data_IF_075586052537
#
_entry.id   IF_075586052537
#
_cell.length_a   1.000
_cell.length_b   1.000
_cell.length_c   1.000
_cell.angle_alpha   90.00
_cell.angle_beta   90.00
_cell.angle_gamma   90.00
#
_symmetry.space_group_name_H-M   'P 1'
#
loop_
_entity.id
_entity.type
_entity.pdbx_description
1 polymer ?
#
# COMPACT_ATOMS: atom_id res chain seq x y z
N UNK A 1 7.63 12.44 -0.87
CA UNK A 1 6.18 11.95 -0.47
C UNK A 1 5.12 12.65 -1.12
N UNK A 2 5.20 14.35 -0.73
CA UNK A 2 4.03 14.81 -1.17
C UNK A 2 4.06 14.84 -2.71
N UNK A 3 5.16 15.45 -3.58
CA UNK A 3 5.25 14.80 -5.17
C UNK A 3 4.13 13.13 -5.14
N UNK A 4 4.41 12.26 -4.89
CA UNK A 4 4.01 10.85 -5.35
C UNK A 4 2.38 10.83 -4.70
N UNK A 5 2.04 11.62 -3.74
CA UNK A 5 0.74 12.20 -2.81
C UNK A 5 0.24 12.82 -4.06
N UNK A 6 0.78 13.50 -4.49
CA UNK A 6 -0.46 14.30 -5.99
C UNK A 6 -0.39 13.46 -7.08
N UNK A 7 0.77 12.56 -7.41
CA UNK A 7 0.05 11.68 -8.47
C UNK A 7 -0.71 10.08 -7.98
N UNK A 8 -0.75 10.28 -6.82
CA UNK A 8 -1.72 8.76 -6.34
C UNK A 8 -3.30 9.73 -6.64
N UNK A 9 -3.24 10.53 -6.17
CA UNK A 9 -4.89 11.31 -6.09
C UNK A 9 -4.91 11.55 -7.49
N UNK A 10 -3.71 11.88 -8.29
CA UNK A 10 -4.22 12.28 -9.86
C UNK A 10 -4.66 10.73 -10.89
N UNK A 11 -3.88 9.56 -10.09
CA UNK A 11 -3.98 8.51 -10.75
C UNK A 11 -5.43 7.81 -10.70
N UNK A 12 -6.21 8.13 -9.33
CA UNK A 12 -7.74 7.72 -8.78
C UNK A 12 -7.97 8.60 -8.19
N UNK A 13 -9.11 9.48 -9.59
CA UNK A 13 -10.02 10.57 -9.46
C UNK A 13 -11.18 10.06 -9.11
N UNK A 14 -11.02 9.11 -7.86
CA UNK A 14 -12.39 9.36 -7.03
C UNK A 14 -12.76 10.59 -6.27
N UNK A 15 -13.91 10.87 -6.47
CA UNK A 15 -14.43 12.03 -5.57
C UNK A 15 -14.22 12.57 -4.48
N UNK A 16 -13.15 11.98 -3.96
CA UNK A 16 -12.95 12.21 -2.54
C UNK A 16 -11.74 11.48 -2.28
N UNK A 17 -10.72 11.10 -3.04
CA UNK A 17 -9.25 10.29 -2.04
C UNK A 17 -8.85 11.07 -1.82
N UNK A 18 -8.34 12.43 -1.99
CA UNK A 18 -7.50 13.38 -1.41
C UNK A 18 -8.11 13.68 0.38
N UNK A 19 -8.90 13.79 0.50
CA UNK A 19 -10.07 13.69 1.53
C UNK A 19 -9.98 12.68 2.66
N UNK A 20 -9.90 11.27 1.84
CA UNK A 20 -9.72 9.46 2.18
C UNK A 20 -8.48 9.88 3.27
N UNK A 21 -7.56 9.94 2.05
CA UNK A 21 -6.31 9.81 2.22
C UNK A 21 -5.55 10.36 3.75
N UNK A 22 -5.48 9.61 4.41
CA UNK A 22 -5.93 10.01 5.89
C UNK A 22 -4.12 10.58 6.67
N UNK A 23 -3.78 11.83 6.82
CA UNK A 23 -2.79 12.75 6.90
C UNK A 23 -1.81 11.97 8.05
N UNK A 24 -2.74 11.48 9.16
CA UNK A 24 -2.06 11.28 10.22
C UNK A 24 -1.12 9.90 9.76
N UNK A 25 -1.90 9.05 8.91
CA UNK A 25 -1.54 7.49 8.53
C UNK A 25 -0.28 8.20 7.68
N UNK A 26 0.22 9.06 6.86
CA UNK A 26 0.76 9.13 5.68
C UNK A 26 1.85 9.59 6.56
N UNK A 27 1.87 10.56 7.82
CA UNK A 27 2.91 10.96 8.36
C UNK A 27 3.29 9.79 8.76
N UNK A 28 2.72 8.96 9.75
CA UNK A 28 3.39 7.76 10.26
C UNK A 28 3.95 6.70 9.26
N UNK A 29 3.28 6.97 8.10
CA UNK A 29 4.64 5.56 7.20
C UNK A 29 5.73 6.15 7.07
N UNK A 30 5.81 7.54 6.66
CA UNK A 30 6.96 8.45 6.50
C UNK A 30 8.21 8.65 7.54
N UNK A 31 7.64 8.52 8.77
CA UNK A 31 8.36 8.27 9.64
C UNK A 31 8.97 7.26 9.79
N UNK A 32 8.49 6.47 9.76
CA UNK A 32 8.84 4.93 9.75
C UNK A 32 9.24 4.84 9.08
N UNK A 33 9.54 5.25 7.37
CA UNK A 33 10.46 5.10 6.49
C UNK A 33 11.55 5.80 6.63
N UNK A 34 11.73 7.03 7.14
CA UNK A 34 12.85 7.62 7.69
C UNK A 34 13.89 7.02 8.36
N UNK A 35 13.21 6.15 9.47
CA UNK A 35 13.93 5.27 10.56
C UNK A 35 14.21 4.16 10.34
N UNK A 36 13.77 3.36 9.28
CA UNK A 36 13.69 1.86 9.02
C UNK A 36 13.48 2.00 7.40
N UNK A 37 14.11 2.87 6.57
CA UNK A 37 13.71 2.30 5.19
C UNK A 37 13.70 1.04 4.08
N UNK A 38 14.78 0.30 4.93
CA UNK A 38 15.18 -1.58 4.33
C UNK A 38 14.20 -2.01 5.09
N UNK A 39 13.43 -1.83 5.69
CA UNK A 39 12.09 -2.97 6.48
C UNK A 39 10.73 -2.05 6.19
N UNK A 40 11.15 -0.93 5.63
CA UNK A 40 9.00 -0.47 5.50
C UNK A 40 8.52 -1.13 4.83
N UNK A 41 7.56 -1.71 6.05
CA UNK A 41 6.13 -2.59 5.58
C UNK A 41 5.18 -2.36 6.42
N UNK A 42 3.86 -0.99 5.32
CA UNK A 42 2.72 -0.45 6.08
C UNK A 42 1.83 -1.51 6.76
N UNK A 43 1.09 -1.26 8.01
CA UNK A 43 0.18 -1.84 8.33
C UNK A 43 -0.86 -0.80 7.74
N UNK A 44 -1.89 -1.08 6.62
CA UNK A 44 -2.46 -0.39 6.08
C UNK A 44 -4.60 -0.33 6.17
N UNK A 45 -4.22 -0.96 7.49
CA UNK A 45 -6.39 -1.14 7.73
C UNK A 45 -6.68 -0.74 8.66
N UNK A 46 -5.67 0.66 9.48
CA UNK A 46 -6.09 1.15 9.98
C UNK A 46 -7.52 2.45 10.41
N UNK A 47 -7.51 2.58 8.94
CA UNK A 47 -8.56 3.40 8.26
C UNK A 47 -9.47 2.79 7.50
N UNK A 48 -9.13 2.98 6.47
CA UNK A 48 -9.83 2.03 4.99
C UNK A 48 -8.68 2.14 4.20
N UNK A 49 -8.63 0.69 3.53
CA UNK A 49 -7.54 -0.04 2.90
C UNK A 49 -7.14 0.48 1.73
N UNK A 50 -8.12 0.68 0.79
CA UNK A 50 -8.12 0.85 -0.30
C UNK A 50 -7.97 2.11 -0.53
N UNK A 51 -8.85 3.41 0.27
CA UNK A 51 -8.72 4.66 -0.30
C UNK A 51 -7.95 5.61 0.93
N UNK A 52 -7.32 4.76 1.63
CA UNK A 52 -6.20 5.62 2.56
C UNK A 52 -4.96 4.75 2.79
N UNK A 53 -4.83 3.54 3.34
CA UNK A 53 -3.62 2.99 3.89
C UNK A 53 -3.02 2.57 2.69
N UNK A 54 -3.16 1.52 1.72
CA UNK A 54 -2.58 1.43 0.18
C UNK A 54 -1.85 2.49 -0.60
N UNK A 55 -3.19 3.25 -0.95
CA UNK A 55 -2.24 4.76 -1.27
C UNK A 55 -1.58 5.80 -0.89
N UNK A 56 -1.55 5.86 0.55
CA UNK A 56 -0.82 6.33 1.45
C UNK A 56 0.57 5.33 1.75
N UNK A 57 0.58 4.04 1.51
CA UNK A 57 1.69 3.07 1.54
C UNK A 57 2.64 3.08 -0.19
N UNK A 58 1.72 3.38 -1.11
CA UNK A 58 2.05 3.63 -2.16
C UNK A 58 3.16 4.79 -2.04
N UNK A 59 2.59 5.87 -1.95
CA UNK A 59 3.11 7.16 -1.67
C UNK A 59 4.82 7.06 -1.11
N UNK A 60 4.71 6.68 0.25
CA UNK A 60 5.61 6.13 0.84
C UNK A 60 6.79 5.53 0.26
N UNK A 61 6.55 4.15 -0.26
CA UNK A 61 7.25 3.54 -1.03
C UNK A 61 7.54 3.45 -2.04
N UNK A 62 7.21 4.52 -3.11
CA UNK A 62 7.67 5.27 -4.16
C UNK A 62 8.50 6.24 -4.08
N UNK A 63 8.34 7.11 -2.57
CA UNK A 63 9.97 7.98 -2.52
C UNK A 63 10.32 6.94 -1.80
N UNK A 64 11.06 6.05 -1.20
CA UNK A 64 11.67 5.25 -0.75
C UNK A 64 12.03 4.90 -2.16
N UNK A 65 11.49 4.23 -3.28
CA UNK A 65 12.37 3.49 -4.56
C UNK A 65 13.11 4.52 -5.23
N UNK A 66 12.57 6.57 -5.12
CA UNK A 66 13.16 7.19 -5.58
C UNK A 66 14.85 7.75 -5.05
N UNK A 67 14.72 7.28 -3.57
CA UNK A 67 16.26 6.87 -3.17
C UNK A 67 16.89 6.32 -3.00
N UNK A 68 16.49 4.89 -3.77
CA UNK A 68 17.43 3.63 -3.75
C UNK A 68 17.37 2.85 -2.63
N UNK A 69 16.43 3.27 -1.88
CA UNK A 69 15.66 2.18 -0.74
C UNK A 69 14.51 1.31 -1.23
N UNK A 70 14.63 0.05 -0.69
CA UNK A 70 13.79 -1.06 -1.03
C UNK A 70 12.59 -1.66 0.14
N UNK A 71 11.45 -0.54 -0.54
CA UNK A 71 10.33 -0.86 0.72
C UNK A 71 9.91 -2.54 0.78
N UNK A 72 9.45 -2.79 1.72
CA UNK A 72 9.22 -4.82 1.76
C UNK A 72 8.02 -4.56 1.49
N UNK A 73 6.77 -3.89 1.67
CA UNK A 73 5.29 -3.80 0.79
C UNK A 73 4.86 -3.76 2.26
N UNK A 74 2.93 -3.84 2.53
CA UNK A 74 2.28 -4.13 2.94
C UNK A 74 1.45 -4.92 4.12
N UNK A 75 0.54 -4.56 4.94
CA UNK A 75 0.17 -5.71 6.08
C UNK A 75 -1.38 -5.49 6.23
N UNK A 76 -1.96 -6.54 5.68
CA UNK A 76 -3.66 -6.50 5.94
C UNK A 76 -3.77 -7.29 7.33
N UNK A 77 -4.33 -7.16 7.90
CA UNK A 77 -4.88 -7.38 9.61
C UNK A 77 -6.17 -7.99 9.43
N UNK A 78 -7.11 -7.59 8.87
CA UNK A 78 -8.55 -7.95 8.80
C UNK A 78 -9.01 -7.37 7.64
N UNK A 79 -10.62 -8.43 7.85
CA UNK A 79 -11.46 -7.82 6.83
C UNK A 79 -11.33 -9.23 5.71
N UNK A 80 -11.72 -8.95 4.56
CA UNK A 80 -12.12 -10.07 3.32
C UNK A 80 -10.52 -9.83 2.59
N UNK A 81 -9.57 -10.62 3.33
CA UNK A 81 -8.31 -11.03 3.01
C UNK A 81 -7.91 -10.99 1.59
N UNK A 82 -8.31 -12.19 0.84
CA UNK A 82 -8.56 -13.14 0.07
C UNK A 82 -9.26 -11.69 -1.29
N UNK A 83 -10.12 -10.89 -1.41
CA UNK A 83 -10.39 -9.91 -1.92
C UNK A 83 -9.77 -8.48 -1.91
N UNK A 84 -9.48 -8.39 -0.51
CA UNK A 84 -8.49 -7.24 -0.49
C UNK A 84 -6.92 -7.28 -0.92
N UNK A 85 -6.46 -8.52 -0.95
CA UNK A 85 -5.02 -8.80 -1.65
C UNK A 85 -4.81 -8.72 -2.79
N UNK A 86 -6.08 -8.95 -3.77
CA UNK A 86 -6.24 -8.88 -4.93
C UNK A 86 -6.39 -7.23 -5.72
N UNK A 87 -7.40 -6.66 -4.82
CA UNK A 87 -7.51 -4.91 -5.67
C UNK A 87 -6.19 -3.93 -4.76
N UNK A 88 -5.82 -4.61 -3.77
CA UNK A 88 -4.33 -4.13 -3.85
C UNK A 88 -3.31 -4.33 -4.66
N UNK A 89 -3.11 -5.53 -5.05
CA UNK A 89 -1.96 -6.10 -6.25
C UNK A 89 -2.41 -5.40 -7.49
N UNK A 90 -3.78 -5.17 -7.56
CA UNK A 90 -3.92 -4.07 -9.16
C UNK A 90 -3.53 -2.94 -8.61
N UNK A 91 -3.73 -2.26 -7.62
CA UNK A 91 -3.33 -0.98 -7.51
C UNK A 91 -1.42 -1.00 -7.47
N UNK A 92 -1.09 -2.00 -7.30
CA UNK A 92 0.30 -1.58 -6.84
C UNK A 92 0.59 -1.98 -8.53
N UNK A 93 0.02 -3.05 -9.70
CA UNK A 93 0.50 -3.12 -11.15
C UNK A 93 -0.08 -1.51 -11.73
N UNK A 94 -1.04 -0.50 -11.16
CA UNK A 94 -1.40 0.61 -11.85
C UNK A 94 -0.28 1.99 -11.65
N UNK A 95 -0.12 1.88 -10.06
CA UNK A 95 0.97 2.80 -9.58
C UNK A 95 2.18 2.21 -10.58
N UNK A 96 2.89 1.34 -10.16
CA UNK A 96 3.92 0.98 -11.10
C UNK A 96 3.96 0.94 -12.54
N UNK A 97 3.00 0.65 -13.30
CA UNK A 97 2.96 1.16 -14.31
C UNK A 97 2.71 3.02 -14.61
N UNK A 98 1.95 3.82 -14.12
CA UNK A 98 2.22 4.91 -13.81
C UNK A 98 3.21 6.17 -13.34
N UNK A 99 3.68 5.28 -12.40
CA UNK A 99 5.20 6.00 -11.92
C UNK A 99 6.23 5.17 -12.75
N UNK A 100 6.27 4.79 -13.77
CA UNK A 100 7.32 4.10 -14.70
C UNK A 100 8.21 3.35 -13.63
N UNK A 101 7.88 2.62 -12.30
CA UNK A 101 8.60 2.17 -10.88
C UNK A 101 7.98 0.69 -11.28
N UNK A 102 8.46 -0.46 -11.52
CA UNK A 102 8.05 -1.62 -11.69
C UNK A 102 8.21 -2.29 -10.36
N UNK A 103 9.22 -2.32 -9.57
CA UNK A 103 9.66 -2.32 -8.41
C UNK A 103 7.93 -2.37 -7.14
N UNK A 104 7.43 -1.18 -7.56
CA UNK A 104 5.82 -1.07 -6.82
C UNK A 104 4.78 -2.32 -6.76
N UNK A 105 4.78 -3.06 -7.95
CA UNK A 105 3.97 -3.78 -8.58
C UNK A 105 4.54 -5.22 -7.88
N UNK A 106 6.15 -5.27 -7.29
CA UNK A 106 6.11 -6.29 -6.59
C UNK A 106 6.38 -6.32 -5.57
N UNK A 107 6.28 -5.40 -5.09
CA UNK A 107 5.92 -5.18 -3.48
C UNK A 107 5.23 -6.71 -2.76
N UNK A 108 5.37 -6.77 -1.52
CA UNK A 108 5.04 -8.45 -1.04
C UNK A 108 3.38 -7.69 0.30
N UNK A 109 2.35 -8.73 0.05
CA UNK A 109 1.39 -8.01 0.52
C UNK A 109 1.88 -9.60 1.58
N UNK A 110 1.59 -8.73 2.67
CA UNK A 110 1.22 -9.84 4.48
C UNK A 110 0.22 -10.05 4.71
N UNK A 111 -0.37 -11.02 4.84
CA UNK A 111 -1.67 -11.23 5.50
C UNK A 111 -1.41 -11.48 6.83
N UNK A 112 -1.91 -10.91 7.98
CA UNK A 112 -2.31 -11.95 9.44
C UNK A 112 -3.44 -11.59 10.22
N UNK A 113 -3.65 -12.30 11.29
CA UNK A 113 -4.85 -12.68 12.38
C UNK A 113 -5.88 -13.24 11.70
N UNK A 114 -6.88 -12.78 11.13
CA UNK A 114 -8.51 -13.12 10.38
C UNK A 114 -7.79 -14.22 9.28
N UNK A 115 -6.56 -15.65 9.70
CA UNK A 115 -6.10 -16.69 8.57
C UNK A 115 -7.21 -17.71 9.39
N UNK A 116 -7.71 -18.71 8.33
CA UNK A 116 -8.19 -19.69 8.91
C UNK A 116 -8.07 -20.72 7.50
N UNK A 117 -8.26 -22.14 7.09
CA UNK A 117 -7.77 -22.92 6.55
C UNK A 117 -8.85 -22.33 5.04
N UNK A 118 -9.81 -21.93 5.27
CA UNK A 118 -10.78 -21.60 3.80
C UNK A 118 -9.89 -20.03 3.61
N UNK A 119 -9.71 -19.27 4.39
CA UNK A 119 -9.17 -18.13 3.97
C UNK A 119 -7.42 -18.32 3.10
N UNK A 120 -6.50 -19.52 3.88
CA UNK A 120 -5.21 -19.79 3.56
C UNK A 120 -6.03 -20.59 1.90
N UNK A 121 -6.79 -21.16 1.71
CA UNK A 121 -6.56 -21.58 0.81
C UNK A 121 -7.44 -20.90 -0.32
N UNK A 122 -8.19 -20.18 0.06
CA UNK A 122 -8.91 -19.32 -1.01
C UNK A 122 -7.95 -18.34 -1.54
N UNK A 123 -6.68 -17.55 -0.89
CA UNK A 123 -5.68 -16.97 -1.03
C UNK A 123 -4.48 -17.27 -1.95
N UNK A 124 -4.68 -18.71 -1.63
CA UNK A 124 -3.42 -19.41 -2.30
C UNK A 124 -3.95 -20.55 -3.57
N UNK A 125 -5.30 -20.42 -4.12
CA UNK A 125 -5.35 -20.95 -4.99
C UNK A 125 -6.02 -20.22 -6.00
N UNK A 126 -5.69 -18.85 -5.96
CA UNK A 126 -5.90 -17.29 -6.59
C UNK A 126 -4.56 -17.19 -6.93
#
# INVERSE_FOLDING_TARGET
VLKYRQKVIDLWPSENLDSMMNVGELAAFTAFAQTFPNAFLALVDTYDTLCSGVPNALVVSAALLECGYHPRGIRLDSGDLAYLSREVRKLFHEAAAAFEMPDLGRLKIAASNDLNEVVISSVRDE
#
